data_IF_578476643383
#
_entry.id   IF_578476643383
#
_cell.length_a   1.000
_cell.length_b   1.000
_cell.length_c   1.000
_cell.angle_alpha   90.00
_cell.angle_beta   90.00
_cell.angle_gamma   90.00
#
_symmetry.space_group_name_H-M   'P 1'
#
loop_
_entity.id
_entity.type
_entity.pdbx_description
1 polymer ?
#
# COMPACT_ATOMS: atom_id res chain seq x y z
N UNK A 1 26.41 -54.30 -9.28
CA UNK A 1 26.31 -54.30 -7.48
C UNK A 1 27.33 -53.29 -6.95
N UNK A 2 27.35 -52.66 -6.62
CA UNK A 2 28.05 -51.40 -6.08
C UNK A 2 26.89 -50.68 -5.14
N UNK A 3 26.67 -51.25 -4.35
CA UNK A 3 26.48 -50.32 -3.30
C UNK A 3 26.76 -48.68 -2.66
N UNK A 4 25.63 -47.83 -3.35
CA UNK A 4 26.49 -46.18 -2.02
C UNK A 4 25.64 -45.77 -0.82
N UNK A 5 26.71 -46.48 -0.20
CA UNK A 5 26.49 -45.97 1.31
C UNK A 5 26.56 -44.57 1.79
N UNK A 6 24.90 -44.02 1.86
CA UNK A 6 24.71 -43.19 2.66
C UNK A 6 25.57 -42.47 4.06
N UNK A 7 26.60 -41.48 4.52
CA UNK A 7 27.13 -41.81 5.58
C UNK A 7 26.97 -39.92 5.98
N UNK A 8 25.77 -39.90 6.27
CA UNK A 8 25.64 -38.41 7.20
C UNK A 8 26.30 -38.32 9.12
N UNK A 9 27.39 -37.99 8.69
CA UNK A 9 28.06 -37.69 10.04
C UNK A 9 29.29 -37.04 9.60
N UNK A 10 28.77 -35.47 10.45
CA UNK A 10 29.83 -34.32 10.18
C UNK A 10 30.00 -32.93 9.02
N UNK A 11 28.94 -32.27 9.55
CA UNK A 11 29.04 -30.41 9.26
C UNK A 11 29.54 -29.82 10.46
N UNK A 12 31.08 -29.69 10.25
CA UNK A 12 31.52 -28.38 11.24
C UNK A 12 30.78 -27.09 10.89
N UNK A 13 30.35 -26.32 12.04
CA UNK A 13 29.58 -24.64 11.47
C UNK A 13 30.83 -24.07 11.32
N UNK A 14 31.39 -23.93 9.93
CA UNK A 14 32.10 -22.99 9.30
C UNK A 14 31.49 -22.28 7.87
N UNK A 15 30.34 -21.82 7.92
CA UNK A 15 29.49 -20.83 7.04
C UNK A 15 29.41 -19.69 7.41
N UNK A 16 30.70 -19.01 7.54
CA UNK A 16 30.87 -17.51 7.45
C UNK A 16 32.16 -16.60 6.93
N UNK A 17 32.82 -17.67 6.23
CA UNK A 17 33.99 -16.75 5.55
C UNK A 17 34.08 -16.58 4.21
N UNK A 18 33.14 -17.43 3.07
CA UNK A 18 33.17 -17.42 1.99
C UNK A 18 32.22 -16.36 1.11
N UNK A 19 33.01 -15.21 1.48
CA UNK A 19 32.63 -13.79 0.48
C UNK A 19 33.69 -13.01 0.59
N UNK A 20 35.26 -13.48 1.28
CA UNK A 20 36.00 -12.19 1.18
C UNK A 20 37.62 -13.37 0.41
N UNK A 21 37.47 -13.35 -0.78
CA UNK A 21 38.74 -13.37 -1.47
C UNK A 21 38.45 -13.22 -2.66
N UNK A 22 39.48 -12.62 -3.59
CA UNK A 22 39.09 -12.52 -5.45
C UNK A 22 38.17 -11.30 -5.89
N UNK A 23 38.84 -10.29 -5.61
CA UNK A 23 38.25 -9.01 -6.32
C UNK A 23 39.01 -8.08 -6.04
N UNK A 24 40.66 -7.95 -6.55
CA UNK A 24 41.54 -6.75 -6.31
C UNK A 24 40.96 -5.49 -7.43
N UNK A 25 39.52 -4.98 -6.63
CA UNK A 25 39.77 -3.38 -6.78
C UNK A 25 39.92 -2.60 -5.92
N UNK A 26 40.89 -1.68 -6.28
CA UNK A 26 41.47 -0.54 -5.36
C UNK A 26 40.63 0.13 -4.33
N UNK A 27 40.55 0.70 -3.28
CA UNK A 27 39.34 1.07 -2.52
C UNK A 27 39.05 2.08 -3.12
N UNK A 28 38.50 2.45 -4.51
CA UNK A 28 38.19 3.78 -4.42
C UNK A 28 37.27 4.07 -2.62
N UNK A 29 37.50 4.86 -2.04
CA UNK A 29 36.86 5.33 -0.54
C UNK A 29 35.81 6.14 -0.87
N UNK A 30 34.81 5.33 -1.66
CA UNK A 30 33.79 6.22 -1.21
C UNK A 30 33.28 6.31 0.06
N UNK A 31 33.42 7.41 0.73
CA UNK A 31 32.93 7.71 2.07
C UNK A 31 31.84 7.05 2.60
N UNK A 32 31.23 6.88 3.38
CA UNK A 32 30.19 5.96 3.76
C UNK A 32 29.32 7.01 3.53
N UNK A 33 28.58 7.45 2.70
CA UNK A 33 27.43 8.89 2.88
C UNK A 33 26.49 8.51 3.90
N UNK A 34 26.65 9.34 4.73
CA UNK A 34 25.36 9.28 5.90
C UNK A 34 24.15 9.22 5.43
N UNK A 35 23.27 8.13 5.57
CA UNK A 35 21.99 8.26 4.96
C UNK A 35 20.76 7.86 6.00
N UNK A 36 20.19 8.50 5.92
CA UNK A 36 19.09 8.70 7.22
C UNK A 36 18.01 7.53 6.38
N UNK A 37 17.88 7.44 5.44
CA UNK A 37 17.04 6.52 4.77
C UNK A 37 17.43 5.85 3.48
N UNK A 38 17.09 4.42 3.29
CA UNK A 38 17.62 3.77 1.87
C UNK A 38 16.45 4.02 1.00
N UNK A 39 16.71 4.14 -0.48
CA UNK A 39 15.54 4.40 -1.03
C UNK A 39 15.24 3.14 -1.93
N UNK A 40 14.24 2.31 -1.92
CA UNK A 40 13.49 1.49 -2.60
C UNK A 40 13.27 1.06 -3.61
N UNK A 41 13.86 2.19 -4.45
CA UNK A 41 14.03 1.77 -6.10
C UNK A 41 15.26 1.05 -6.08
N UNK A 42 16.28 0.50 -5.12
CA UNK A 42 17.50 0.27 -5.57
C UNK A 42 17.62 -0.82 -6.35
N UNK A 43 17.03 -1.83 -5.87
CA UNK A 43 16.92 -2.77 -6.65
C UNK A 43 18.23 -3.47 -5.59
N UNK A 44 18.85 -3.87 -6.62
CA UNK A 44 20.70 -4.56 -6.41
C UNK A 44 21.38 -3.33 -6.23
N UNK A 45 21.03 -2.56 -6.46
CA UNK A 45 22.17 -1.28 -6.71
C UNK A 45 21.84 0.15 -5.70
N UNK A 46 22.82 0.50 -4.48
CA UNK A 46 22.04 1.59 -3.84
C UNK A 46 21.48 2.70 -4.78
N UNK A 47 20.85 3.85 -4.53
CA UNK A 47 20.18 4.91 -4.81
C UNK A 47 21.02 6.12 -5.13
N UNK A 48 21.56 6.48 -6.55
CA UNK A 48 22.28 6.86 -6.49
C UNK A 48 21.91 9.01 -6.95
N UNK A 49 20.81 8.92 -6.43
CA UNK A 49 20.05 10.41 -6.45
C UNK A 49 20.74 11.40 -5.97
N UNK A 50 21.50 11.08 -4.79
CA UNK A 50 21.94 12.69 -3.93
C UNK A 50 20.96 12.60 -2.89
N UNK A 51 20.28 12.15 -2.54
CA UNK A 51 18.57 12.38 -1.90
C UNK A 51 18.54 11.41 -0.69
N UNK A 52 19.47 11.72 0.30
CA UNK A 52 19.50 10.70 1.55
C UNK A 52 18.78 11.47 2.80
N UNK A 53 18.08 12.19 2.99
CA UNK A 53 17.84 12.65 3.95
C UNK A 53 15.98 12.26 3.84
N UNK A 54 15.36 12.02 5.39
CA UNK A 54 14.22 11.92 5.18
C UNK A 54 12.98 13.08 4.65
N UNK A 55 13.48 14.33 5.03
CA UNK A 55 12.76 14.86 4.58
C UNK A 55 12.74 14.95 2.41
N UNK A 56 13.42 14.82 2.06
CA UNK A 56 13.54 14.11 0.66
C UNK A 56 12.74 12.92 0.88
N UNK A 57 12.34 11.96 1.09
CA UNK A 57 11.83 10.43 1.28
C UNK A 57 10.01 10.96 0.97
N UNK A 58 9.75 9.56 0.59
CA UNK A 58 8.62 9.59 0.34
C UNK A 58 7.65 8.38 0.73
N UNK A 59 6.66 8.29 1.23
CA UNK A 59 6.07 6.96 1.48
C UNK A 59 4.79 7.15 0.35
N UNK A 60 5.39 5.68 0.20
CA UNK A 60 4.96 5.54 -1.38
C UNK A 60 3.59 5.03 -1.18
N UNK A 61 3.27 3.81 0.13
CA UNK A 61 2.06 3.09 -0.30
C UNK A 61 1.05 3.53 0.83
N UNK A 62 1.57 4.63 1.77
CA UNK A 62 1.04 4.78 3.18
C UNK A 62 -0.42 5.14 2.96
N UNK A 63 -1.20 5.37 2.10
CA UNK A 63 -2.80 5.86 1.53
C UNK A 63 -3.25 4.51 1.42
N UNK A 64 -2.51 3.21 1.18
CA UNK A 64 -3.12 1.85 1.31
C UNK A 64 -2.89 1.28 2.53
N UNK A 65 -2.23 1.64 3.87
CA UNK A 65 -2.35 1.52 4.79
C UNK A 65 -3.55 2.62 5.88
N UNK A 66 -3.77 3.67 5.35
CA UNK A 66 -4.96 4.73 5.59
C UNK A 66 -4.05 5.84 6.03
N UNK A 67 -2.89 5.96 5.71
CA UNK A 67 -2.26 7.49 5.73
C UNK A 67 -2.15 8.12 7.28
N UNK A 68 -3.23 8.84 7.80
CA UNK A 68 -3.63 9.04 8.57
C UNK A 68 -4.26 8.81 9.89
N UNK A 69 -4.76 7.12 9.60
CA UNK A 69 -5.36 6.57 10.80
C UNK A 69 -4.37 5.99 11.59
N UNK A 70 -5.18 5.61 13.04
CA UNK A 70 -4.29 5.26 13.87
C UNK A 70 -3.06 4.19 13.59
N UNK A 71 -3.87 3.27 13.03
CA UNK A 71 -2.80 1.65 12.74
C UNK A 71 -1.62 1.59 11.83
N UNK A 72 -1.99 3.17 10.95
CA UNK A 72 -0.57 3.65 10.17
C UNK A 72 0.26 4.18 11.05
N UNK A 73 0.42 4.82 11.95
CA UNK A 73 1.16 5.45 13.67
C UNK A 73 1.98 4.12 14.17
N UNK A 74 1.42 2.78 14.09
CA UNK A 74 2.05 1.83 14.68
C UNK A 74 2.83 0.96 13.82
N UNK A 75 2.62 1.10 12.26
CA UNK A 75 3.66 0.66 11.69
C UNK A 75 5.09 0.95 11.73
N UNK A 76 6.29 0.52 11.97
CA UNK A 76 7.80 0.92 12.19
C UNK A 76 8.11 1.43 10.91
N UNK A 77 7.97 0.51 9.98
CA UNK A 77 8.69 1.12 8.61
C UNK A 77 7.76 0.55 7.28
N UNK A 78 8.83 1.77 6.79
CA UNK A 78 8.09 1.81 4.93
C UNK A 78 8.94 2.19 3.89
N UNK A 79 8.10 1.41 2.79
CA UNK A 79 9.29 1.36 1.56
C UNK A 79 9.41 2.95 1.40
N UNK A 80 10.24 3.49 1.62
CA UNK A 80 10.41 4.93 1.14
C UNK A 80 11.63 5.17 -0.32
N UNK A 81 10.84 6.27 -0.88
CA UNK A 81 11.25 6.21 -1.97
C UNK A 81 11.78 7.86 -2.31
N UNK A 82 13.05 8.49 -2.51
CA UNK A 82 13.73 9.06 -2.84
C UNK A 82 12.56 10.65 -3.44
N UNK A 83 12.51 11.62 -3.59
CA UNK A 83 11.59 12.41 -4.16
C UNK A 83 11.51 12.45 -5.47
N UNK A 84 13.36 11.98 -6.13
CA UNK A 84 13.24 11.96 -7.65
C UNK A 84 13.37 10.90 -8.08
N UNK A 85 13.44 9.68 -7.20
CA UNK A 85 12.54 8.15 -7.52
C UNK A 85 10.88 8.36 -7.55
N UNK A 86 10.26 9.15 -6.48
CA UNK A 86 8.86 8.83 -6.84
C UNK A 86 8.41 9.95 -7.59
N UNK A 87 8.54 11.06 -7.93
CA UNK A 87 8.16 11.60 -9.63
C UNK A 87 8.36 10.83 -10.32
N UNK A 88 9.54 10.34 -10.81
CA UNK A 88 9.95 9.65 -11.88
C UNK A 88 8.92 8.30 -11.99
N UNK A 89 8.65 7.55 -11.05
CA UNK A 89 7.36 6.50 -10.95
C UNK A 89 5.99 6.82 -11.29
N UNK A 90 5.70 8.02 -10.50
CA UNK A 90 4.41 8.87 -10.90
C UNK A 90 4.20 8.91 -12.66
N UNK A 91 4.98 9.39 -13.15
CA UNK A 91 4.89 9.89 -14.62
C UNK A 91 5.14 8.19 -15.60
N UNK A 92 5.38 7.23 -14.82
CA UNK A 92 5.11 5.61 -15.98
C UNK A 92 3.54 5.09 -15.15
N UNK A 93 2.93 5.09 -15.24
CA UNK A 93 1.54 5.22 -14.50
C UNK A 93 1.30 3.41 -14.30
N UNK A 94 1.90 3.02 -15.46
CA UNK A 94 1.22 1.11 -15.79
C UNK A 94 2.32 0.45 -14.82
N UNK A 95 3.63 0.99 -15.18
CA UNK A 95 4.76 -0.10 -13.87
C UNK A 95 4.90 0.61 -12.68
N UNK A 96 4.50 1.73 -12.56
CA UNK A 96 3.69 2.12 -11.11
C UNK A 96 3.05 1.59 -10.34
N UNK A 97 1.93 0.92 -11.20
CA UNK A 97 0.88 0.26 -10.33
C UNK A 97 1.00 -1.18 -10.29
N UNK A 98 2.08 -1.89 -10.97
CA UNK A 98 2.49 -3.05 -10.62
C UNK A 98 3.32 -2.70 -9.29
N UNK A 99 4.64 -1.88 -9.00
CA UNK A 99 5.02 -1.87 -8.26
C UNK A 99 4.77 -1.31 -6.80
N UNK A 100 3.57 -0.13 -6.99
CA UNK A 100 2.25 -0.61 -5.60
C UNK A 100 2.56 -1.64 -5.11
N UNK A 101 1.68 -2.34 -6.19
CA UNK A 101 1.38 -3.63 -5.20
C UNK A 101 2.68 -4.66 -4.69
N UNK A 102 3.63 -4.52 -5.43
CA UNK A 102 4.75 -5.01 -4.87
C UNK A 102 5.15 -4.55 -3.36
N UNK A 103 5.01 -3.44 -3.51
CA UNK A 103 5.44 -2.77 -2.10
C UNK A 103 4.18 -3.20 -1.15
N UNK A 104 3.43 -2.98 -1.38
CA UNK A 104 2.21 -3.46 -0.74
C UNK A 104 2.53 -4.84 -0.10
N UNK A 105 2.89 -5.87 -0.99
CA UNK A 105 2.65 -7.21 -0.57
C UNK A 105 4.03 -7.63 0.33
N UNK A 106 4.77 -6.55 0.20
CA UNK A 106 6.48 -6.62 0.76
C UNK A 106 6.21 -6.23 2.80
N UNK A 107 5.39 -4.87 2.60
CA UNK A 107 4.58 -4.41 3.56
C UNK A 107 4.04 -5.32 4.31
N UNK A 108 3.34 -6.07 3.77
CA UNK A 108 2.38 -7.21 4.68
C UNK A 108 3.25 -8.27 5.57
N UNK A 109 3.73 -8.43 4.63
CA UNK A 109 5.20 -9.63 4.95
C UNK A 109 6.24 -8.92 6.01
N UNK A 110 6.10 -7.74 6.10
CA UNK A 110 6.69 -6.95 7.29
C UNK A 110 6.17 -7.20 8.17
N UNK A 111 4.90 -6.46 8.15
CA UNK A 111 3.83 -6.81 9.31
C UNK A 111 3.63 -8.11 10.14
N UNK A 112 3.68 -9.10 8.87
CA UNK A 112 3.01 -10.41 9.43
C UNK A 112 4.28 -10.59 10.45
N UNK A 113 5.60 -10.44 9.90
CA UNK A 113 6.80 -10.95 10.49
C UNK A 113 6.57 -10.32 12.31
N UNK A 114 6.46 -9.20 12.13
CA UNK A 114 6.30 -8.77 13.40
C UNK A 114 5.47 -8.66 14.49
N UNK A 115 4.34 -8.79 13.80
CA UNK A 115 2.56 -9.29 14.44
C UNK A 115 2.46 -10.42 13.99
N UNK A 116 2.43 -11.65 13.85
CA UNK A 116 1.81 -13.27 13.51
C UNK A 116 0.55 -13.09 13.81
N UNK A 117 -0.53 -13.50 12.69
CA UNK A 117 -1.68 -13.74 12.36
C UNK A 117 -2.57 -12.56 13.21
N UNK A 118 -2.06 -11.59 12.64
CA UNK A 118 -2.90 -10.23 12.86
C UNK A 118 -3.82 -9.84 12.06
N UNK A 119 -4.65 -9.24 11.77
CA UNK A 119 -5.83 -9.02 11.67
C UNK A 119 -6.19 -7.76 10.93
N UNK A 120 -7.19 -7.42 9.72
CA UNK A 120 -6.97 -6.48 8.84
C UNK A 120 -8.28 -6.28 8.76
N UNK A 121 -8.63 -5.05 8.04
CA UNK A 121 -9.55 -4.31 7.44
C UNK A 121 -9.29 -4.36 6.47
N UNK A 122 -10.33 -4.94 5.25
CA UNK A 122 -9.98 -4.64 4.05
C UNK A 122 -11.46 -3.48 3.55
N UNK A 123 -11.15 -2.85 3.12
CA UNK A 123 -11.86 -1.97 2.46
C UNK A 123 -11.35 -0.87 1.70
N UNK A 124 -12.70 -0.08 1.30
CA UNK A 124 -12.34 0.89 -0.52
C UNK A 124 -13.02 2.44 0.67
N UNK A 125 -11.78 3.35 0.03
CA UNK A 125 -11.77 4.55 0.82
C UNK A 125 -13.09 5.06 0.16
N UNK A 126 -13.42 6.01 1.48
CA UNK A 126 -14.60 6.45 2.06
C UNK A 126 -15.35 7.25 0.29
N UNK A 127 -14.04 7.62 -0.58
CA UNK A 127 -14.63 8.39 -2.07
C UNK A 127 -15.13 7.00 -2.73
N UNK A 128 -14.75 5.70 -2.76
CA UNK A 128 -15.26 4.64 -3.86
C UNK A 128 -16.60 4.09 -2.79
N UNK A 129 -16.38 4.25 -1.71
CA UNK A 129 -17.56 3.51 -0.71
C UNK A 129 -18.83 4.12 -1.15
N UNK A 130 -18.57 5.67 -1.64
CA UNK A 130 -19.67 6.57 -1.59
C UNK A 130 -19.93 6.53 -2.77
N UNK A 131 -19.46 6.07 -4.12
CA UNK A 131 -19.29 5.54 -5.37
C UNK A 131 -19.83 4.69 -5.86
N UNK A 132 -19.56 3.39 -5.34
CA UNK A 132 -20.19 1.82 -5.24
C UNK A 132 -21.69 1.94 -4.88
N UNK A 133 -21.99 2.76 -3.20
CA UNK A 133 -23.00 2.66 -2.78
C UNK A 133 -24.47 3.45 -3.68
N UNK A 134 -23.83 4.36 -4.34
CA UNK A 134 -24.72 5.76 -5.18
C UNK A 134 -25.09 4.79 -6.24
N UNK A 135 -24.16 3.71 -7.16
CA UNK A 135 -24.33 2.78 -8.24
C UNK A 135 -25.37 1.70 -7.44
N UNK A 136 -25.42 1.01 -6.40
CA UNK A 136 -26.17 -0.12 -6.26
C UNK A 136 -27.81 0.89 -5.50
N UNK A 137 -28.00 1.81 -5.09
CA UNK A 137 -29.07 2.56 -5.46
C UNK A 137 -29.27 3.19 -6.59
N UNK A 138 -29.02 3.68 -7.73
CA UNK A 138 -29.40 3.69 -9.40
C UNK A 138 -30.02 2.37 -9.98
N UNK A 139 -28.93 1.02 -9.62
CA UNK A 139 -29.32 -0.02 -10.04
C UNK A 139 -30.88 -0.01 -9.68
N UNK A 140 -30.92 -0.69 -7.86
CA UNK A 140 -31.91 -0.55 -7.27
C UNK A 140 -33.19 -0.17 -7.32
N UNK A 141 -33.31 1.35 -8.45
CA UNK A 141 -34.74 2.31 -8.87
C UNK A 141 -35.10 1.35 -9.87
N UNK A 142 -33.56 1.29 -10.95
CA UNK A 142 -33.85 0.71 -12.15
C UNK A 142 -34.64 -0.43 -12.22
N UNK A 143 -33.98 -1.35 -11.41
CA UNK A 143 -34.92 -3.26 -11.43
C UNK A 143 -36.09 -3.16 -11.54
N UNK A 144 -36.88 -2.19 -10.96
CA UNK A 144 -38.23 -2.03 -10.77
C UNK A 144 -38.83 -1.42 -12.34
N UNK A 145 -38.03 -0.97 -13.34
CA UNK A 145 -37.94 -0.19 -14.51
C UNK A 145 -37.99 -1.32 -15.72
N UNK A 146 -38.60 -2.02 -16.08
CA UNK A 146 -38.36 -3.05 -17.37
C UNK A 146 -38.08 -2.52 -18.82
N UNK A 147 -36.65 -2.52 -18.34
CA UNK A 147 -36.07 -1.90 -19.30
C UNK A 147 -34.38 -2.13 -19.73
N UNK A 148 -33.86 -3.53 -19.38
CA UNK A 148 -32.37 -3.90 -19.38
C UNK A 148 -31.38 -3.48 -19.73
N UNK A 149 -30.95 -2.30 -20.46
CA UNK A 149 -29.91 -2.06 -21.36
C UNK A 149 -29.65 -0.01 -20.89
N UNK A 150 -30.63 0.51 -19.81
CA UNK A 150 -30.40 1.70 -19.47
C UNK A 150 -29.53 2.10 -18.24
N UNK A 151 -29.43 0.97 -18.00
CA UNK A 151 -28.58 0.83 -16.51
C UNK A 151 -27.19 1.18 -17.08
N UNK A 152 -26.56 1.11 -17.85
CA UNK A 152 -24.87 1.38 -18.48
C UNK A 152 -25.12 3.02 -19.01
N UNK A 153 -25.68 3.82 -18.96
CA UNK A 153 -25.92 5.16 -19.54
C UNK A 153 -26.36 6.02 -18.00
N UNK A 154 -26.68 5.22 -16.96
CA UNK A 154 -26.76 6.57 -15.55
C UNK A 154 -25.66 6.35 -14.90
N UNK A 155 -24.76 5.65 -15.40
CA UNK A 155 -23.18 5.29 -14.36
C UNK A 155 -22.65 6.55 -13.98
N UNK A 156 -21.86 6.54 -12.89
CA UNK A 156 -21.33 7.24 -12.17
C UNK A 156 -20.06 6.98 -12.84
N UNK A 157 -19.88 7.26 -14.04
CA UNK A 157 -18.53 7.30 -14.79
C UNK A 157 -17.68 8.21 -14.35
N UNK A 158 -16.01 7.44 -13.90
CA UNK A 158 -15.36 8.32 -13.36
C UNK A 158 -15.10 9.32 -14.14
N UNK A 159 -14.86 10.56 -13.65
CA UNK A 159 -14.93 11.80 -13.63
C UNK A 159 -13.11 12.38 -13.97
N UNK A 160 -13.32 12.64 -15.37
CA UNK A 160 -12.38 12.90 -16.40
C UNK A 160 -11.32 14.33 -15.44
N UNK A 161 -12.09 14.86 -14.51
CA UNK A 161 -12.17 16.16 -14.03
C UNK A 161 -11.41 15.52 -12.80
N UNK A 162 -11.78 14.52 -12.02
CA UNK A 162 -11.33 14.39 -10.77
C UNK A 162 -10.04 14.36 -10.64
N UNK A 163 -9.69 14.95 -9.52
CA UNK A 163 -8.38 15.11 -8.73
C UNK A 163 -7.62 13.83 -7.93
N UNK A 164 -7.77 12.76 -8.47
CA UNK A 164 -7.70 11.42 -7.87
C UNK A 164 -8.34 10.62 -8.97
N UNK A 165 -7.65 9.21 -9.19
CA UNK A 165 -7.77 7.89 -9.91
C UNK A 165 -9.17 7.76 -8.89
N UNK A 166 -9.67 7.52 -10.22
CA UNK A 166 -11.75 6.74 -9.55
C UNK A 166 -11.28 5.36 -10.54
N UNK A 167 -11.49 4.19 -9.64
CA UNK A 167 -11.65 3.06 -10.24
C UNK A 167 -13.15 2.59 -10.90
N UNK A 168 -13.09 1.74 -12.00
CA UNK A 168 -14.23 1.49 -12.98
C UNK A 168 -15.17 0.94 -11.43
N UNK A 169 -16.35 1.02 -12.03
CA UNK A 169 -17.41 0.60 -10.86
C UNK A 169 -17.60 -0.76 -11.13
N UNK A 170 -17.50 -1.63 -12.30
CA UNK A 170 -17.45 -3.18 -12.20
C UNK A 170 -16.29 -3.54 -11.26
N UNK A 171 -15.01 -2.83 -11.22
CA UNK A 171 -14.13 -3.50 -10.64
C UNK A 171 -14.41 -3.19 -9.37
N UNK A 172 -14.73 -1.81 -9.13
CA UNK A 172 -15.13 -1.78 -7.20
C UNK A 172 -15.86 -2.83 -6.79
N UNK A 173 -17.04 -3.30 -7.86
CA UNK A 173 -17.96 -4.51 -7.44
C UNK A 173 -17.42 -5.92 -7.41
N UNK A 174 -16.43 -6.06 -8.20
CA UNK A 174 -15.74 -7.25 -8.34
C UNK A 174 -14.68 -6.97 -6.69
N UNK A 175 -13.87 -6.19 -6.66
CA UNK A 175 -13.42 -6.20 -5.25
C UNK A 175 -14.10 -6.12 -4.20
N UNK A 176 -15.50 -6.01 -4.12
CA UNK A 176 -16.19 -5.63 -2.80
C UNK A 176 -16.63 -7.31 -2.32
N UNK A 177 -15.96 -8.40 -3.29
CA UNK A 177 -16.21 -9.78 -2.72
C UNK A 177 -15.25 -9.96 -1.42
N UNK A 178 -13.96 -9.37 -1.85
CA UNK A 178 -12.94 -9.73 -0.84
C UNK A 178 -12.70 -8.74 0.18
N UNK A 179 -13.41 -7.59 0.21
CA UNK A 179 -13.51 -6.51 1.34
C UNK A 179 -14.50 -7.67 2.94
N UNK A 180 -13.92 -6.37 4.24
CA UNK A 180 -14.47 -7.14 5.20
C UNK A 180 -13.51 -6.65 6.49
N UNK A 181 -14.06 -7.38 7.59
CA UNK A 181 -13.45 -7.35 8.85
C UNK A 181 -12.48 -8.61 9.46
N UNK A 182 -11.74 -8.59 9.89
CA UNK A 182 -10.93 -9.82 10.60
C UNK A 182 -10.19 -10.59 9.23
N UNK A 183 -9.53 -10.19 8.23
CA UNK A 183 -8.98 -10.80 7.31
C UNK A 183 -7.70 -10.92 7.70
N UNK A 184 -7.01 -12.14 7.18
CA UNK A 184 -5.85 -12.02 7.12
C UNK A 184 -4.85 -11.29 6.58
N UNK A 185 -3.60 -11.89 6.52
CA UNK A 185 -2.43 -11.17 5.84
C UNK A 185 -2.80 -11.92 4.41
N UNK A 186 -2.63 -13.49 4.45
CA UNK A 186 -3.25 -14.25 3.12
C UNK A 186 -4.54 -13.56 1.90
N UNK A 187 -5.75 -13.16 2.83
CA UNK A 187 -6.42 -12.33 2.39
C UNK A 187 -6.12 -11.54 1.69
N UNK A 188 -5.20 -10.82 2.23
CA UNK A 188 -4.83 -9.35 1.91
C UNK A 188 -3.96 -9.17 0.81
N UNK A 189 -3.14 -10.77 0.29
CA UNK A 189 -2.33 -10.71 -0.64
C UNK A 189 -3.75 -11.52 -1.99
N UNK A 190 -4.55 -12.14 -1.51
CA UNK A 190 -5.18 -12.67 -2.64
C UNK A 190 -6.13 -11.63 -3.08
N UNK A 191 -6.34 -10.53 -2.10
CA UNK A 191 -6.66 -8.90 -2.68
C UNK A 191 -5.78 -8.04 -3.45
N UNK A 192 -4.59 -8.22 -3.21
CA UNK A 192 -3.56 -7.83 -4.36
C UNK A 192 -3.40 -8.48 -5.29
N UNK A 193 -3.53 -9.39 -5.49
CA UNK A 193 -3.54 -10.71 -6.26
C UNK A 193 -5.14 -10.23 -7.51
N UNK A 194 -6.01 -10.39 -6.91
CA UNK A 194 -7.26 -10.01 -7.70
C UNK A 194 -6.86 -8.74 -8.83
N UNK A 195 -6.42 -7.68 -7.69
CA UNK A 195 -6.47 -6.28 -8.35
C UNK A 195 -4.93 -6.72 -9.56
N UNK A 196 -4.03 -6.96 -9.26
CA UNK A 196 -2.80 -7.67 -10.09
C UNK A 196 -3.72 -8.47 -12.01
N UNK A 197 -4.52 -9.06 -11.77
CA UNK A 197 -5.14 -9.80 -12.31
C UNK A 197 -6.28 -8.89 -13.24
N UNK A 198 -6.83 -7.83 -12.48
CA UNK A 198 -7.62 -6.65 -12.80
C UNK A 198 -6.74 -5.62 -14.07
N UNK A 199 -5.63 -5.60 -14.04
CA UNK A 199 -4.22 -4.76 -14.60
C UNK A 199 -4.10 -5.63 -15.37
N UNK A 200 -3.78 -6.79 -15.52
CA UNK A 200 -3.40 -7.36 -16.47
C UNK A 200 -4.57 -7.66 -17.52
N UNK A 201 -5.40 -7.90 -17.21
CA UNK A 201 -6.50 -7.40 -18.24
C UNK A 201 -7.25 -6.17 -18.93
N UNK A 202 -6.46 -5.35 -18.07
CA UNK A 202 -6.67 -3.61 -18.56
C UNK A 202 -8.27 -3.53 -18.18
N UNK A 203 -8.84 -4.44 -16.91
CA UNK A 203 -10.22 -3.63 -16.47
C UNK A 203 -9.90 -2.22 -15.31
N UNK A 204 -8.54 -1.92 -15.07
CA UNK A 204 -8.15 -0.89 -14.36
C UNK A 204 -7.18 -0.26 -14.80
N UNK A 205 -6.92 0.87 -14.92
CA UNK A 205 -4.81 1.56 -15.43
C UNK A 205 -4.34 1.54 -13.99
N UNK A 206 -4.97 1.74 -13.14
CA UNK A 206 -3.88 2.24 -11.51
C UNK A 206 -4.68 1.01 -10.56
N UNK A 207 -4.05 1.15 -9.23
CA UNK A 207 -4.17 0.34 -8.10
C UNK A 207 -5.70 1.27 -8.00
N UNK A 208 -7.10 0.50 -7.17
CA UNK A 208 -8.00 1.37 -6.95
C UNK A 208 -7.49 2.05 -5.38
N UNK A 209 -8.30 2.79 -4.70
CA UNK A 209 -8.29 3.20 -3.76
C UNK A 209 -8.59 2.25 -2.49
N UNK A 210 -8.40 1.23 -2.24
CA UNK A 210 -8.49 0.16 -1.21
C UNK A 210 -7.07 0.15 -0.38
N UNK A 211 -7.82 -0.03 1.19
CA UNK A 211 -6.96 0.18 2.07
C UNK A 211 -7.01 -1.13 2.57
N UNK A 212 -6.10 -1.85 3.52
CA UNK A 212 -5.66 -2.72 4.15
C UNK A 212 -5.15 -1.94 5.36
N UNK A 213 -5.71 -2.23 6.63
CA UNK A 213 -6.08 -1.65 7.76
C UNK A 213 -5.46 -2.46 8.98
N UNK A 214 -4.36 -2.92 9.30
CA UNK A 214 -3.51 -3.88 10.21
C UNK A 214 -4.49 -3.57 11.74
N UNK A 215 -5.12 -4.57 12.55
CA UNK A 215 -5.42 -4.15 13.92
C UNK A 215 -3.96 -4.40 14.76
N UNK A 216 -3.00 -3.45 14.89
CA UNK A 216 -2.03 -3.84 15.61
C UNK A 216 -2.48 -2.94 17.24
N UNK A 217 -2.52 -3.55 18.38
CA UNK A 217 -2.43 -3.71 19.42
C UNK A 217 -1.63 -2.37 19.84
N UNK A 218 -2.21 -0.96 19.79
CA UNK A 218 -1.50 0.39 20.08
C UNK A 218 -1.06 -0.01 21.65
N UNK A 219 0.16 0.00 21.71
CA UNK A 219 1.10 0.28 22.95
C UNK A 219 0.79 1.66 23.84
N UNK A 220 -0.01 1.87 24.85
CA UNK A 220 -0.86 3.07 25.51
C UNK A 220 -1.18 3.66 24.51
N UNK A 221 -2.25 3.28 23.95
CA UNK A 221 -3.18 4.95 23.66
C UNK A 221 -4.03 5.36 24.91
N UNK A 222 -2.84 6.12 25.70
CA UNK A 222 -3.56 7.22 26.30
C UNK A 222 -4.97 8.06 25.92
N UNK A 223 -5.47 7.50 26.28
CA UNK A 223 -6.98 8.23 26.04
C UNK A 223 -6.90 9.88 25.89
N UNK A 224 -6.65 10.39 24.72
CA UNK A 224 -6.86 11.70 24.79
C UNK A 224 -8.60 11.89 24.23
N UNK A 225 -9.41 11.59 25.23
CA UNK A 225 -10.56 11.75 25.14
C UNK A 225 -10.47 13.46 26.36
N UNK A 226 -9.82 14.31 25.40
CA UNK A 226 -10.65 15.86 25.67
C UNK A 226 -10.96 16.27 24.22
N UNK A 227 -11.80 16.40 23.75
CA UNK A 227 -12.63 17.39 22.22
C UNK A 227 -11.65 18.26 23.29
N UNK A 228 -10.78 18.92 22.93
CA UNK A 228 -10.06 20.68 22.57
C UNK A 228 -11.42 20.92 21.76
N UNK A 229 -12.59 21.76 22.14
CA UNK A 229 -13.17 22.18 21.50
C UNK A 229 -12.05 23.85 20.62
N UNK A 230 -12.25 23.39 19.72
CA UNK A 230 -11.50 24.29 18.46
C UNK A 230 -12.70 25.16 18.90
N UNK A 231 -12.54 25.94 19.07
CA UNK A 231 -13.30 27.92 18.99
C UNK A 231 -13.00 27.73 17.01
N UNK A 232 -14.12 27.62 16.31
CA UNK A 232 -14.21 27.79 14.85
C UNK A 232 -14.29 29.37 15.04
N UNK A 233 -13.35 30.01 14.38
CA UNK A 233 -13.06 31.56 13.85
C UNK A 233 -13.87 31.24 12.53
N UNK A 234 -14.98 31.62 12.47
CA UNK A 234 -15.83 32.02 11.51
C UNK A 234 -15.18 33.57 10.73
N UNK A 235 -15.53 32.96 9.39
CA UNK A 235 -14.31 34.04 8.61
C UNK A 235 -15.51 35.35 8.85
N UNK A 236 -16.21 35.86 9.78
CA UNK A 236 -16.61 37.16 9.87
C UNK A 236 -16.36 37.91 11.59
N UNK A 237 -15.21 36.88 12.43
CA UNK A 237 -14.86 38.24 13.39
C UNK A 237 -15.22 38.29 14.37
N UNK A 238 -16.73 37.24 14.88
CA UNK A 238 -17.40 37.05 16.22
C UNK A 238 -17.08 36.03 17.06
N UNK A 239 -16.57 36.28 17.93
CA UNK A 239 -16.60 35.21 18.81
C UNK A 239 -17.53 34.56 20.06
N UNK A 240 -18.53 33.53 19.60
CA UNK A 240 -19.34 33.08 20.35
C UNK A 240 -18.66 32.52 22.17
N UNK A 241 -19.32 33.24 22.81
CA UNK A 241 -18.62 32.76 24.61
C UNK A 241 -19.61 31.52 24.62
N UNK A 242 -19.34 30.31 25.37
CA UNK A 242 -19.74 28.97 25.75
C UNK A 242 -21.28 29.02 26.22
#
# INVERSE_FOLDING_TARGET
MTEIHSDLSGVPAEGLSIFRSTLNVEPNFIKSIDREFVCAHGGASMCNSGQYTLNLSRKTISDHFGRNKACTRAIEWWPLLCRKHYQRFSYRQKQWSYRKLDYIDTQLNYIEGLHPNIKYIIQLKKSEEKRLAEFAKATAFLSDATTGEAATAALPAPDAKAKSFEAPIQVLQQLNTVLGIQKTTDDCKAACALIRQMLERKETEDVPNVEFLPQIPLKNAISTKKRKDSCRISKNGAIQKP
#
